data_IF_873384534920
#
_entry.id   IF_873384534920
#
_cell.length_a   1.000
_cell.length_b   1.000
_cell.length_c   1.000
_cell.angle_alpha   90.00
_cell.angle_beta   90.00
_cell.angle_gamma   90.00
#
_symmetry.space_group_name_H-M   'P 1'
#
loop_
_entity.id
_entity.type
_entity.pdbx_description
1 polymer ?
#
# COMPACT_ATOMS: atom_id res chain seq x y z
N UNK A 1 -6.13 10.38 2.64
CA UNK A 1 -4.23 9.64 2.46
C UNK A 1 -3.53 9.41 1.13
N UNK A 2 -2.00 10.53 1.31
CA UNK A 2 -1.92 10.55 -0.16
C UNK A 2 -1.42 9.34 -0.46
N UNK A 3 -0.66 8.68 -1.15
CA UNK A 3 0.05 7.60 -1.82
C UNK A 3 1.29 7.79 -2.54
N UNK A 4 2.28 6.58 -1.65
CA UNK A 4 3.78 6.34 -2.03
C UNK A 4 3.70 6.52 -3.73
N UNK A 5 4.90 7.25 -3.91
CA UNK A 5 4.71 7.02 -5.44
C UNK A 5 5.89 5.53 -5.82
N UNK A 6 5.99 5.20 -5.16
CA UNK A 6 6.58 3.63 -5.24
C UNK A 6 5.42 2.62 -5.72
N UNK A 7 4.42 3.41 -4.67
CA UNK A 7 2.99 2.44 -5.05
C UNK A 7 2.59 2.15 -6.85
N UNK A 8 2.63 3.58 -7.37
CA UNK A 8 2.20 3.97 -9.05
C UNK A 8 2.17 2.78 -9.57
N UNK A 9 3.44 1.82 -9.84
CA UNK A 9 3.58 1.11 -10.82
C UNK A 9 2.53 -0.25 -10.67
N UNK A 10 2.48 -0.51 -9.39
CA UNK A 10 1.61 -1.94 -8.67
C UNK A 10 0.04 -1.62 -9.23
N UNK A 11 -0.23 -0.25 -8.96
CA UNK A 11 -1.73 -0.02 -8.84
C UNK A 11 -2.21 0.35 -10.49
N UNK A 12 -1.09 0.88 -10.91
CA UNK A 12 -1.35 0.82 -12.61
C UNK A 12 -1.49 -0.84 -13.11
N UNK A 13 -0.34 -1.08 -12.80
CA UNK A 13 -0.11 -2.70 -13.66
C UNK A 13 -1.67 -3.72 -12.62
N UNK A 14 -2.32 -3.50 -11.64
CA UNK A 14 -3.65 -4.08 -11.66
C UNK A 14 -4.93 -3.16 -12.01
N UNK A 15 -4.62 -2.18 -11.87
CA UNK A 15 -5.88 -0.64 -12.18
C UNK A 15 -6.30 -1.29 -13.85
N UNK A 16 -5.58 -1.04 -14.84
CA UNK A 16 -5.34 -1.03 -16.81
C UNK A 16 -5.93 -2.38 -16.53
N UNK A 17 -5.48 -3.74 -16.45
CA UNK A 17 -5.93 -4.68 -16.54
C UNK A 17 -7.76 -4.60 -16.23
N UNK A 18 -7.81 -4.16 -15.21
CA UNK A 18 -9.39 -4.27 -14.37
C UNK A 18 -10.70 -3.23 -15.32
N UNK A 19 -9.49 -2.17 -15.56
CA UNK A 19 -10.49 -1.41 -16.23
C UNK A 19 -10.72 -1.52 -17.66
N UNK A 20 -9.81 -2.49 -18.52
CA UNK A 20 -9.77 -2.98 -19.90
C UNK A 20 -11.02 -3.78 -19.88
N UNK A 21 -10.90 -4.90 -18.95
CA UNK A 21 -11.87 -6.19 -18.95
C UNK A 21 -12.95 -5.49 -18.33
N UNK A 22 -13.41 -4.17 -18.05
CA UNK A 22 -14.85 -3.83 -17.52
C UNK A 22 -15.58 -3.03 -18.70
N UNK A 23 -14.59 -2.55 -19.59
CA UNK A 23 -14.66 -2.29 -21.21
C UNK A 23 -15.09 -2.79 -22.03
N UNK A 24 -15.16 -4.43 -22.16
CA UNK A 24 -15.19 -5.50 -22.86
C UNK A 24 -16.12 -6.53 -22.03
N UNK A 25 -17.02 -6.02 -20.81
CA UNK A 25 -17.71 -6.63 -20.23
C UNK A 25 -17.59 -7.84 -20.07
N UNK A 26 -16.40 -8.00 -19.14
CA UNK A 26 -16.14 -9.31 -18.99
C UNK A 26 -15.84 -8.57 -17.29
N UNK A 27 -17.10 -8.76 -16.69
CA UNK A 27 -17.16 -8.62 -15.15
C UNK A 27 -16.63 -9.31 -14.55
N UNK A 28 -16.72 -10.65 -14.34
CA UNK A 28 -15.97 -11.65 -13.41
C UNK A 28 -14.67 -11.74 -13.21
N UNK A 29 -14.16 -11.21 -14.44
CA UNK A 29 -12.78 -11.22 -15.13
C UNK A 29 -11.57 -10.19 -14.59
N UNK A 30 -12.70 -9.13 -14.28
CA UNK A 30 -12.05 -7.90 -13.71
C UNK A 30 -12.07 -7.74 -12.48
N UNK A 31 -13.03 -8.52 -11.15
CA UNK A 31 -12.66 -8.60 -10.21
C UNK A 31 -12.21 -8.75 -9.22
N UNK A 32 -11.07 -9.71 -9.63
CA UNK A 32 -9.74 -9.95 -9.21
C UNK A 32 -8.80 -8.93 -9.43
N UNK A 33 -8.70 -8.42 -10.45
CA UNK A 33 -8.09 -7.07 -10.38
C UNK A 33 -8.40 -5.48 -9.84
N UNK A 34 -9.30 -5.54 -9.40
CA UNK A 34 -10.25 -4.77 -8.96
C UNK A 34 -9.45 -4.84 -7.32
N UNK A 35 -9.60 -5.84 -6.49
CA UNK A 35 -9.49 -6.10 -5.33
C UNK A 35 -7.85 -6.18 -5.05
N UNK A 36 -7.20 -6.48 -5.86
CA UNK A 36 -5.65 -6.06 -5.49
C UNK A 36 -5.57 -5.10 -6.16
N UNK A 37 -6.01 -4.19 -7.17
CA UNK A 37 -5.59 -2.44 -7.34
C UNK A 37 -6.34 -2.04 -5.71
N UNK A 38 -7.44 -2.43 -5.33
CA UNK A 38 -7.28 -2.02 -4.12
C UNK A 38 -6.56 -2.21 -2.46
N UNK A 39 -6.24 -3.40 -2.97
CA UNK A 39 -5.30 -4.08 -1.59
C UNK A 39 -3.75 -2.79 -1.66
N UNK A 40 -3.53 -2.45 -3.35
CA UNK A 40 -1.79 -1.66 -3.79
C UNK A 40 -2.63 -0.43 -2.80
N UNK A 41 -3.87 0.02 -2.97
CA UNK A 41 -3.82 1.30 -2.78
C UNK A 41 -4.01 1.92 -0.90
N UNK A 42 -4.39 0.45 -0.73
CA UNK A 42 -4.36 0.19 0.76
C UNK A 42 -3.08 0.32 1.23
N UNK A 43 -2.07 -0.89 0.95
CA UNK A 43 -0.77 -0.73 1.14
C UNK A 43 0.08 0.00 0.88
N UNK A 44 0.38 1.03 -0.20
CA UNK A 44 0.81 2.22 -0.45
C UNK A 44 0.11 3.16 0.07
N UNK A 45 -0.76 3.33 1.14
CA UNK A 45 -0.85 4.45 1.62
C UNK A 45 0.30 5.41 2.67
N UNK A 46 0.41 6.48 2.54
CA UNK A 46 1.41 7.25 3.24
C UNK A 46 0.71 8.50 4.18
N UNK A 47 0.18 8.08 5.14
CA UNK A 47 -0.68 9.12 5.98
C UNK A 47 0.43 9.93 6.75
N UNK A 48 0.46 10.99 6.80
CA UNK A 48 1.29 12.11 8.32
C UNK A 48 1.59 11.21 9.47
N UNK A 49 2.95 11.11 10.11
CA UNK A 49 3.38 10.28 10.93
C UNK A 49 3.82 11.87 11.83
N UNK A 50 3.20 11.63 13.07
CA UNK A 50 3.87 12.00 14.37
C UNK A 50 4.86 11.92 15.63
N UNK A 51 6.10 11.82 14.93
CA UNK A 51 6.83 11.32 16.14
C UNK A 51 7.10 12.33 17.40
N UNK A 52 7.47 11.61 17.97
CA UNK A 52 7.54 12.39 19.46
C UNK A 52 8.85 13.36 19.75
N UNK A 53 8.83 14.14 20.00
CA UNK A 53 10.36 15.47 19.82
C UNK A 53 11.42 15.26 21.62
N UNK A 54 12.32 14.24 21.48
CA UNK A 54 13.51 15.02 22.55
C UNK A 54 14.57 14.47 21.52
N UNK A 55 15.58 15.07 22.45
CA UNK A 55 17.01 14.86 21.89
C UNK A 55 17.71 13.77 22.12
N UNK A 56 18.26 12.87 21.12
CA UNK A 56 18.79 11.48 21.35
C UNK A 56 18.16 10.18 21.18
N UNK A 57 16.58 10.55 21.06
CA UNK A 57 15.55 9.16 20.66
C UNK A 57 15.65 8.43 19.51
N UNK A 58 16.05 7.22 19.57
CA UNK A 58 15.76 6.03 18.49
C UNK A 58 14.36 5.64 18.60
N UNK A 59 13.55 6.09 17.58
CA UNK A 59 12.49 5.68 16.85
C UNK A 59 12.31 4.10 16.36
N UNK A 60 11.27 3.52 17.15
CA UNK A 60 10.84 1.95 16.33
C UNK A 60 10.19 2.51 14.85
N UNK A 61 11.20 1.93 14.00
CA UNK A 61 10.64 1.67 12.36
C UNK A 61 9.00 1.42 11.81
N UNK A 62 9.00 0.15 12.64
CA UNK A 62 7.33 -0.32 11.91
C UNK A 62 7.07 -0.42 13.57
N UNK A 63 5.12 -0.22 13.57
CA UNK A 63 4.76 -1.50 14.33
C UNK A 63 4.75 -2.91 14.36
N UNK A 64 5.05 -3.24 15.08
CA UNK A 64 5.36 -4.96 15.51
C UNK A 64 5.49 -5.52 16.93
N UNK A 65 6.06 -7.11 16.88
CA UNK A 65 6.58 -7.28 18.30
C UNK A 65 8.01 -7.56 17.80
N UNK A 66 9.12 -7.21 19.27
CA UNK A 66 10.26 -7.70 19.20
C UNK A 66 10.61 -8.95 19.57
N UNK A 67 11.11 -9.89 18.67
CA UNK A 67 11.47 -10.95 18.52
C UNK A 67 12.59 -11.26 19.40
N UNK A 68 14.13 -10.67 18.91
CA UNK A 68 15.09 -10.67 19.28
C UNK A 68 15.73 -9.45 19.16
N UNK A 69 16.73 -8.49 20.10
CA UNK A 69 16.70 -7.66 20.34
C UNK A 69 18.43 -7.66 21.07
N UNK A 70 19.49 -7.37 20.49
CA UNK A 70 20.96 -7.09 20.81
C UNK A 70 21.72 -9.24 20.96
N UNK A 71 22.67 -9.14 21.77
CA UNK A 71 23.24 -10.20 22.04
C UNK A 71 22.25 -10.92 23.37
#
# INVERSE_FOLDING_TARGET
VPIDRSGVPFVAAAAVPAVALVALDFLWWALPFVIVSGFFLFFFRDPPRHPPRARGLVLAPADGRVLVAGE
#
